data_IF_754649629086
#
_entry.id   IF_754649629086
#
_cell.length_a   1.000
_cell.length_b   1.000
_cell.length_c   1.000
_cell.angle_alpha   90.00
_cell.angle_beta   90.00
_cell.angle_gamma   90.00
#
_symmetry.space_group_name_H-M   'P 1'
#
loop_
_entity.id
_entity.type
_entity.pdbx_description
1 polymer ?
#
# COMPACT_ATOMS: atom_id res chain seq x y z
N UNK A 1 16.34 -22.35 -9.71
CA UNK A 1 15.18 -22.05 -8.67
C UNK A 1 15.24 -20.78 -8.13
N UNK A 2 14.60 -19.87 -8.79
CA UNK A 2 14.13 -18.56 -7.98
C UNK A 2 14.10 -18.93 -6.05
N UNK A 3 14.08 -18.17 -5.16
CA UNK A 3 14.16 -18.53 -4.18
C UNK A 3 12.96 -17.56 -3.69
N UNK A 4 12.04 -18.60 -3.38
CA UNK A 4 10.86 -17.67 -3.21
C UNK A 4 11.16 -16.80 -1.86
N UNK A 5 10.77 -15.88 -2.16
CA UNK A 5 10.75 -14.95 -1.20
C UNK A 5 9.50 -14.72 -0.35
N UNK A 6 9.64 -14.75 1.18
CA UNK A 6 9.01 -14.99 2.04
C UNK A 6 7.81 -13.27 1.83
N UNK A 7 5.88 -13.36 1.64
CA UNK A 7 5.57 -12.38 2.23
C UNK A 7 5.77 -11.40 3.10
N UNK A 8 6.31 -11.88 4.05
CA UNK A 8 6.56 -11.52 5.32
C UNK A 8 7.74 -10.35 5.08
N UNK A 9 8.80 -10.89 3.98
CA UNK A 9 9.78 -10.06 3.77
C UNK A 9 8.86 -8.78 2.76
N UNK A 10 8.59 -8.81 2.07
CA UNK A 10 7.96 -8.02 0.81
C UNK A 10 7.18 -7.49 1.25
N UNK A 11 5.91 -7.30 2.86
CA UNK A 11 5.84 -6.49 4.25
C UNK A 11 6.34 -5.54 3.73
N UNK A 12 7.97 -5.51 4.59
CA UNK A 12 8.56 -4.39 4.93
C UNK A 12 8.85 -4.19 3.97
N UNK A 13 9.55 -4.50 3.10
CA UNK A 13 9.87 -3.71 1.33
C UNK A 13 9.79 -1.96 1.77
N UNK A 14 8.13 -1.96 2.03
CA UNK A 14 7.82 -0.48 1.69
C UNK A 14 8.15 0.42 2.62
N UNK A 15 8.54 -0.09 3.79
CA UNK A 15 8.77 0.47 5.04
C UNK A 15 10.28 0.80 4.86
N UNK A 16 11.11 -0.10 4.04
CA UNK A 16 12.82 0.04 3.76
C UNK A 16 12.50 1.47 2.63
N UNK A 17 11.69 1.20 1.71
CA UNK A 17 12.01 2.32 0.39
C UNK A 17 11.46 3.71 0.75
N UNK A 18 10.65 3.67 2.37
CA UNK A 18 9.99 4.90 2.74
C UNK A 18 11.56 5.66 3.61
N UNK A 19 11.84 4.86 4.40
CA UNK A 19 12.88 5.33 5.22
C UNK A 19 14.50 5.58 4.71
N UNK A 20 14.54 5.03 3.59
CA UNK A 20 15.93 5.26 2.65
C UNK A 20 15.28 6.35 1.73
N UNK A 21 13.99 6.98 1.91
CA UNK A 21 13.68 8.11 0.85
C UNK A 21 14.29 9.44 1.59
N UNK A 22 13.58 9.31 3.05
CA UNK A 22 14.11 10.39 3.88
C UNK A 22 15.05 10.54 4.08
N UNK A 23 16.58 9.59 3.90
CA UNK A 23 17.94 9.57 4.19
C UNK A 23 18.34 10.19 2.97
N UNK A 24 17.74 10.34 1.65
CA UNK A 24 18.20 10.91 0.85
C UNK A 24 17.86 11.92 0.78
N UNK A 25 16.62 12.58 1.16
CA UNK A 25 16.32 13.96 1.20
C UNK A 25 17.16 14.36 2.44
N UNK A 26 17.75 13.86 3.19
CA UNK A 26 18.89 14.17 4.70
C UNK A 26 19.85 13.91 3.68
N UNK A 27 20.31 13.83 2.24
CA UNK A 27 21.96 13.97 2.00
C UNK A 27 22.34 12.78 2.77
N UNK A 28 22.06 11.60 2.86
CA UNK A 28 22.86 10.90 3.52
C UNK A 28 23.46 9.85 2.86
N UNK A 29 24.21 9.84 2.51
CA UNK A 29 25.29 8.89 1.35
C UNK A 29 25.07 7.15 1.87
N UNK A 30 25.49 7.17 3.14
CA UNK A 30 25.38 5.00 3.95
C UNK A 30 24.74 5.20 4.99
N UNK A 31 24.67 4.13 5.58
CA UNK A 31 23.58 3.49 6.75
C UNK A 31 24.32 2.22 6.87
N UNK A 32 24.74 2.47 8.03
CA UNK A 32 24.64 0.96 8.67
C UNK A 32 23.17 -0.20 8.96
N UNK A 33 23.43 -1.60 9.04
CA UNK A 33 22.27 -1.95 9.28
C UNK A 33 21.72 -1.41 10.93
N UNK A 34 22.71 -1.00 11.73
CA UNK A 34 22.56 -0.97 12.60
C UNK A 34 21.38 0.54 13.25
N UNK A 35 22.22 1.48 12.45
CA UNK A 35 21.65 3.25 12.40
C UNK A 35 19.97 2.94 11.82
N UNK A 36 20.13 2.10 10.95
CA UNK A 36 18.35 1.56 9.89
C UNK A 36 17.94 1.13 11.05
N UNK A 37 18.24 0.22 11.70
CA UNK A 37 17.41 -0.86 12.99
C UNK A 37 16.84 0.24 13.93
N UNK A 38 17.58 1.19 14.43
CA UNK A 38 17.25 2.11 15.26
C UNK A 38 16.14 3.09 14.59
N UNK A 39 16.14 3.42 13.61
CA UNK A 39 15.11 4.23 12.50
C UNK A 39 13.77 3.38 12.11
N UNK A 40 13.81 2.46 12.07
CA UNK A 40 13.15 1.13 11.63
C UNK A 40 12.36 0.73 13.31
N UNK A 41 12.94 0.52 14.04
CA UNK A 41 12.84 -0.63 15.40
C UNK A 41 12.45 -2.09 14.92
N UNK A 42 13.37 -2.10 14.06
CA UNK A 42 13.60 -3.65 14.15
C UNK A 42 14.86 -4.19 14.63
N UNK A 43 15.83 -5.54 14.39
CA UNK A 43 16.88 -5.63 14.86
C UNK A 43 17.92 -5.74 13.17
N UNK A 44 18.63 -4.99 13.53
CA UNK A 44 20.17 -4.96 12.34
C UNK A 44 20.07 -6.29 12.05
N UNK A 45 20.23 -7.61 12.34
CA UNK A 45 20.23 -8.89 11.92
C UNK A 45 19.17 -9.18 11.41
N UNK A 46 17.55 -8.79 11.36
CA UNK A 46 16.68 -8.77 10.53
C UNK A 46 16.80 -7.95 9.27
N UNK A 47 17.09 -7.00 9.04
CA UNK A 47 17.58 -5.62 8.20
C UNK A 47 18.37 -6.98 7.68
N UNK A 48 19.85 -7.12 7.99
CA UNK A 48 20.41 -8.35 6.89
C UNK A 48 19.97 -9.02 6.21
N UNK A 49 19.07 -9.87 7.24
CA UNK A 49 18.53 -11.49 6.85
C UNK A 49 17.44 -11.09 5.66
N UNK A 50 16.21 -9.70 5.85
CA UNK A 50 15.52 -9.36 4.65
C UNK A 50 16.16 -9.06 3.45
N UNK A 51 17.34 -8.13 3.32
CA UNK A 51 18.16 -7.58 2.24
C UNK A 51 18.84 -8.98 1.56
N UNK A 52 19.41 -9.62 2.58
CA UNK A 52 20.16 -11.01 1.82
C UNK A 52 19.41 -11.68 0.77
N UNK A 53 17.95 -12.05 1.31
CA UNK A 53 16.97 -12.42 -0.18
C UNK A 53 17.44 -11.79 -1.18
N UNK A 54 17.42 -10.80 -1.96
CA UNK A 54 17.51 -10.26 -2.76
C UNK A 54 19.01 -9.49 -3.50
N UNK A 55 19.84 -10.38 -2.61
CA UNK A 55 21.45 -10.35 -3.26
C UNK A 55 21.99 -9.48 -1.70
N UNK A 56 23.19 -9.36 -1.96
CA UNK A 56 24.29 -8.94 -1.11
C UNK A 56 24.32 -7.28 -0.94
N UNK A 57 23.53 -6.39 -1.05
CA UNK A 57 23.50 -4.91 -0.83
C UNK A 57 24.59 -3.90 0.02
N UNK A 58 25.48 -4.80 0.58
CA UNK A 58 25.99 -4.38 1.44
C UNK A 58 27.67 -4.88 1.55
N UNK A 59 28.45 -4.08 1.57
CA UNK A 59 30.06 -4.36 1.98
C UNK A 59 30.00 -4.56 3.25
N UNK A 60 30.74 -6.07 4.21
CA UNK A 60 30.97 -5.67 5.45
C UNK A 60 32.01 -4.86 5.84
N UNK A 61 31.71 -4.34 6.87
CA UNK A 61 32.28 -2.72 7.51
C UNK A 61 31.88 -1.90 7.11
N UNK A 62 31.13 -1.29 5.91
CA UNK A 62 31.03 0.01 4.87
C UNK A 62 29.85 0.27 4.75
N UNK A 63 28.26 -0.29 5.37
CA UNK A 63 27.22 -0.23 5.42
C UNK A 63 26.81 -0.48 4.22
N UNK A 64 25.10 0.35 3.57
CA UNK A 64 24.63 -0.24 2.25
C UNK A 64 25.02 1.68 1.95
N UNK A 65 24.81 1.77 1.17
CA UNK A 65 25.05 2.59 0.07
C UNK A 65 23.25 2.88 -0.08
N UNK A 66 22.89 4.05 0.46
CA UNK A 66 21.52 4.61 0.75
C UNK A 66 20.56 4.35 -0.47
N UNK A 67 21.35 5.18 -1.98
CA UNK A 67 20.82 5.72 -3.16
C UNK A 67 20.29 3.89 -3.76
N UNK A 68 21.77 3.53 -3.97
CA UNK A 68 21.57 2.15 -4.76
C UNK A 68 20.46 1.16 -4.18
N UNK A 69 20.43 0.93 -2.82
CA UNK A 69 19.72 -0.07 -1.76
C UNK A 69 18.33 0.77 -1.98
N UNK A 70 17.95 1.51 -2.53
CA UNK A 70 16.71 2.95 -2.62
C UNK A 70 16.20 2.31 -3.83
N UNK A 71 17.07 2.71 -4.84
CA UNK A 71 16.52 2.05 -6.34
C UNK A 71 16.65 0.32 -6.34
N UNK A 72 17.22 -0.27 -5.59
CA UNK A 72 16.90 -2.07 -6.31
C UNK A 72 15.51 -2.26 -5.13
N UNK A 73 15.11 -1.37 -4.01
CA UNK A 73 14.23 -1.70 -3.59
C UNK A 73 12.82 -1.56 -4.20
N UNK A 74 13.43 -0.11 -5.02
CA UNK A 74 12.30 0.16 -5.70
C UNK A 74 11.77 -0.93 -7.01
N UNK A 75 12.72 -1.20 -7.26
CA UNK A 75 12.40 -2.25 -8.80
C UNK A 75 12.00 -3.62 -8.19
N UNK A 76 12.39 -3.65 -6.92
CA UNK A 76 11.53 -4.98 -6.57
C UNK A 76 9.87 -5.02 -5.86
N UNK A 77 9.38 -3.67 -5.59
CA UNK A 77 8.17 -3.06 -5.51
C UNK A 77 7.46 -2.92 -6.70
N UNK A 78 8.40 -2.61 -8.08
CA UNK A 78 7.75 -2.56 -9.31
C UNK A 78 7.55 -0.57 -8.94
N UNK A 79 8.50 0.03 -8.67
CA UNK A 79 8.01 1.34 -8.80
C UNK A 79 8.46 2.07 -9.58
N UNK A 80 9.28 1.36 -10.30
CA UNK A 80 10.00 2.09 -11.74
C UNK A 80 8.95 1.85 -12.91
N UNK A 81 8.10 1.58 -12.97
CA UNK A 81 6.60 1.75 -13.90
C UNK A 81 5.31 2.33 -13.46
N UNK A 82 4.70 3.09 -13.79
CA UNK A 82 3.41 3.21 -13.45
C UNK A 82 2.51 2.65 -13.97
N UNK A 83 1.26 2.67 -13.21
CA UNK A 83 0.49 1.98 -12.82
C UNK A 83 -0.85 2.55 -12.46
N UNK A 84 -1.77 2.67 -13.60
CA UNK A 84 -3.05 3.51 -14.05
C UNK A 84 -4.29 2.60 -12.61
N UNK A 85 -4.70 3.62 -11.84
CA UNK A 85 -5.57 3.07 -10.82
C UNK A 85 -6.92 4.10 -11.44
N UNK A 86 -8.07 3.11 -11.29
CA UNK A 86 -9.28 3.29 -11.29
C UNK A 86 -9.87 3.27 -9.85
N UNK A 87 -11.05 4.05 -9.16
CA UNK A 87 -11.65 4.09 -7.75
C UNK A 87 -13.20 3.58 -8.04
N UNK A 88 -13.57 2.29 -7.37
CA UNK A 88 -14.98 2.43 -7.29
C UNK A 88 -15.48 2.86 -5.93
N UNK A 89 -16.24 3.57 -6.57
CA UNK A 89 -16.96 4.21 -5.20
C UNK A 89 -16.13 5.70 -4.90
N UNK A 90 -17.17 6.92 -5.04
CA UNK A 90 -16.75 8.58 -5.32
C UNK A 90 -17.32 8.75 -3.80
N UNK A 91 -17.31 7.95 -3.06
CA UNK A 91 -17.87 8.51 -1.39
C UNK A 91 -16.68 9.28 -0.71
N UNK A 92 -16.90 9.41 0.65
CA UNK A 92 -15.73 10.20 1.42
C UNK A 92 -14.83 9.87 1.58
N UNK A 93 -14.60 8.48 1.24
CA UNK A 93 -13.13 7.78 1.82
C UNK A 93 -12.41 7.80 0.28
N UNK A 94 -13.14 7.18 -1.02
CA UNK A 94 -12.95 7.70 -2.48
C UNK A 94 -12.19 9.01 -2.13
N UNK A 95 -12.98 9.82 -2.44
CA UNK A 95 -12.33 11.14 -2.49
C UNK A 95 -11.23 11.06 -1.54
N UNK A 96 -11.23 10.78 -0.68
CA UNK A 96 -9.87 11.04 0.74
C UNK A 96 -8.79 10.42 -0.19
N UNK A 97 -8.46 9.18 -0.56
CA UNK A 97 -7.74 8.32 -1.46
C UNK A 97 -7.20 9.71 -2.60
N UNK A 98 -8.05 9.82 -3.10
CA UNK A 98 -8.02 10.48 -4.45
C UNK A 98 -7.13 11.76 -4.58
N UNK A 99 -7.52 12.21 -3.19
CA UNK A 99 -6.78 13.53 -2.42
C UNK A 99 -5.83 13.48 -2.36
N UNK A 100 -5.11 12.12 -1.94
CA UNK A 100 -3.67 12.08 -1.73
C UNK A 100 -3.02 12.25 -2.80
N UNK A 101 -2.26 13.72 -3.30
CA UNK A 101 -0.92 13.40 -3.67
C UNK A 101 0.34 12.70 -4.23
N UNK A 102 0.49 11.90 -3.02
CA UNK A 102 1.90 11.23 -2.48
C UNK A 102 1.99 9.86 -3.56
N UNK A 103 0.58 9.33 -3.90
CA UNK A 103 0.63 8.48 -4.58
C UNK A 103 1.69 8.38 -6.06
N UNK A 104 1.44 9.31 -7.24
CA UNK A 104 1.90 10.07 -7.96
C UNK A 104 3.34 9.52 -7.84
N UNK A 105 4.32 10.36 -6.55
CA UNK A 105 5.84 10.09 -6.50
C UNK A 105 6.35 8.57 -6.58
N UNK A 106 5.25 6.99 -6.39
CA UNK A 106 5.26 6.25 -6.50
C UNK A 106 5.41 5.51 -7.68
N UNK A 107 4.17 6.34 -8.98
CA UNK A 107 4.15 5.81 -10.01
C UNK A 107 2.99 5.55 -9.99
N UNK A 108 2.04 5.66 -8.85
CA UNK A 108 0.34 5.24 -8.97
C UNK A 108 -0.37 6.14 -9.34
N UNK A 109 -1.24 6.11 -10.84
CA UNK A 109 -2.13 7.06 -10.94
C UNK A 109 -3.36 7.14 -10.97
N UNK A 110 -4.46 7.60 -10.29
CA UNK A 110 -5.60 8.13 -10.36
C UNK A 110 -5.96 8.30 -11.45
N UNK A 111 -6.81 7.98 -12.47
CA UNK A 111 -7.45 8.09 -13.50
C UNK A 111 -8.93 8.40 -13.90
N UNK A 112 -9.33 7.77 -12.80
CA UNK A 112 -10.95 8.02 -12.78
C UNK A 112 -11.30 7.56 -11.80
N UNK A 113 -12.77 8.17 -11.39
CA UNK A 113 -13.50 7.42 -10.55
C UNK A 113 -14.46 6.79 -10.75
N UNK A 114 -15.85 6.05 -9.92
CA UNK A 114 -16.57 5.38 -10.51
C UNK A 114 -17.71 5.78 -9.44
N UNK A 115 -18.54 5.97 -9.96
CA UNK A 115 -20.15 5.81 -8.99
C UNK A 115 -21.63 5.09 -9.35
N UNK A 116 -22.57 5.19 -8.46
CA UNK A 116 -23.68 4.73 -8.45
C UNK A 116 -24.76 6.32 -8.41
N UNK A 117 -24.06 7.00 -8.07
CA UNK A 117 -24.73 8.15 -7.50
C UNK A 117 -24.96 9.20 -8.61
N UNK A 118 -26.22 9.21 -9.41
CA UNK A 118 -26.52 10.28 -10.50
C UNK A 118 -26.12 11.60 -10.62
N UNK A 119 -25.79 12.18 -8.91
CA UNK A 119 -25.35 13.92 -8.46
C UNK A 119 -24.16 13.75 -9.02
N UNK A 120 -23.26 13.08 -9.01
CA UNK A 120 -21.77 13.08 -9.06
C UNK A 120 -21.34 12.57 -10.22
N UNK A 121 -22.05 12.88 -11.47
CA UNK A 121 -22.14 12.58 -13.03
C UNK A 121 -21.22 13.94 -13.52
N UNK A 122 -20.38 14.07 -14.19
CA UNK A 122 -19.70 14.81 -14.47
C UNK A 122 -19.05 15.95 -13.67
N UNK A 123 -18.77 15.10 -12.24
CA UNK A 123 -17.93 16.46 -11.43
C UNK A 123 -16.47 15.57 -11.16
N UNK A 124 -15.50 16.00 -10.71
CA UNK A 124 -14.46 16.00 -10.72
C UNK A 124 -13.70 15.99 -9.07
N UNK A 125 -12.54 15.50 -8.78
CA UNK A 125 -11.70 15.18 -7.73
C UNK A 125 -10.20 15.48 -8.10
N UNK A 126 -9.88 16.81 -7.69
CA UNK A 126 -8.58 16.65 -8.55
C UNK A 126 -8.32 16.82 -9.86
N UNK A 127 -9.34 17.51 -10.92
CA UNK A 127 -9.63 17.12 -12.34
C UNK A 127 -9.72 15.81 -12.78
N UNK A 128 -9.95 14.97 -11.57
CA UNK A 128 -9.60 13.45 -11.83
C UNK A 128 -11.27 13.33 -11.56
N UNK A 129 -11.93 12.58 -13.78
CA UNK A 129 -13.29 13.13 -13.57
C UNK A 129 -14.17 11.68 -13.30
N UNK A 130 -15.37 12.30 -12.37
CA UNK A 130 -16.21 11.27 -11.88
C UNK A 130 -17.18 10.52 -13.06
N UNK A 131 -17.29 9.13 -13.44
CA UNK A 131 -18.27 8.36 -14.05
C UNK A 131 -18.91 7.78 -13.59
N UNK A 132 -20.05 7.58 -14.54
CA UNK A 132 -21.40 6.10 -13.49
C UNK A 132 -20.77 4.99 -14.18
N UNK A 133 -21.15 4.28 -13.06
CA UNK A 133 -20.94 3.07 -12.74
C UNK A 133 -21.22 1.88 -14.43
N UNK A 134 -22.35 2.49 -15.51
CA UNK A 134 -22.34 2.08 -16.34
C UNK A 134 -21.70 1.75 -17.93
N UNK A 135 -20.51 3.42 -17.30
CA UNK A 135 -19.85 3.90 -18.50
C UNK A 135 -17.86 3.15 -18.22
N UNK A 136 -18.44 1.90 -17.18
CA UNK A 136 -17.19 1.13 -16.79
C UNK A 136 -16.51 0.27 -17.86
N UNK A 137 -17.00 -0.06 -18.71
CA UNK A 137 -16.56 -1.28 -19.59
C UNK A 137 -16.68 -0.59 -20.39
N UNK A 138 -17.13 0.38 -20.83
CA UNK A 138 -16.40 1.14 -22.26
C UNK A 138 -14.84 2.23 -21.37
N UNK A 139 -14.91 2.42 -20.59
CA UNK A 139 -13.57 3.07 -20.30
C UNK A 139 -13.12 1.79 -20.01
N UNK A 140 -12.86 0.84 -19.10
CA UNK A 140 -11.68 -0.46 -19.23
C UNK A 140 -11.31 -0.78 -21.05
N UNK A 141 -12.28 -0.28 -21.69
CA UNK A 141 -11.55 -1.16 -23.29
C UNK A 141 -10.98 -0.13 -23.62
N UNK A 142 -11.17 1.23 -23.80
CA UNK A 142 -10.58 2.14 -24.61
C UNK A 142 -9.19 2.59 -23.27
N UNK A 143 -9.01 2.47 -22.19
CA UNK A 143 -7.81 2.67 -21.42
C UNK A 143 -7.30 1.93 -20.56
N UNK A 144 -5.77 1.88 -20.39
CA UNK A 144 -5.12 0.67 -19.93
C UNK A 144 -5.60 1.00 -18.22
N UNK A 145 -6.17 0.05 -17.64
CA UNK A 145 -6.57 -0.10 -16.28
C UNK A 145 -5.21 -1.45 -15.48
N UNK A 146 -4.54 -0.98 -14.47
CA UNK A 146 -3.52 -1.96 -13.84
C UNK A 146 -4.67 -2.29 -12.43
N UNK A 147 -4.98 -1.34 -11.89
CA UNK A 147 -5.56 -1.62 -10.93
C UNK A 147 -6.87 -0.75 -10.56
N UNK A 148 -7.87 -1.56 -9.65
CA UNK A 148 -8.87 -0.98 -9.12
C UNK A 148 -8.95 -1.11 -7.72
N UNK A 149 -8.99 0.39 -7.15
CA UNK A 149 -9.41 0.56 -5.68
C UNK A 149 -11.10 0.11 -4.99
N UNK A 150 -11.51 -0.93 -4.24
CA UNK A 150 -12.75 -0.14 -3.81
C UNK A 150 -13.23 0.51 -2.91
N UNK A 151 -13.79 1.55 -2.67
CA UNK A 151 -14.29 1.54 -1.44
C UNK A 151 -15.77 2.16 -1.54
N UNK A 152 -16.86 0.91 -1.79
CA UNK A 152 -18.06 0.86 -1.76
C UNK A 152 -18.34 -0.01 -0.63
N UNK A 153 -19.46 -0.18 -0.24
CA UNK A 153 -20.08 -1.02 0.65
C UNK A 153 -19.99 -2.49 0.70
N UNK A 154 -19.61 -3.06 1.61
CA UNK A 154 -19.21 -4.13 1.78
C UNK A 154 -19.66 -5.62 0.75
N UNK A 155 -21.74 -5.24 0.44
CA UNK A 155 -22.54 -6.03 0.34
C UNK A 155 -22.04 -5.60 -1.64
N UNK A 156 -21.70 -5.20 -1.98
CA UNK A 156 -21.44 -5.00 -3.09
C UNK A 156 -19.45 -5.11 -3.65
N UNK A 157 -19.12 -5.38 -2.87
CA UNK A 157 -17.59 -5.46 -3.08
C UNK A 157 -17.56 -6.75 -3.69
N UNK A 158 -17.96 -7.59 -3.64
CA UNK A 158 -17.29 -9.31 -4.19
C UNK A 158 -18.05 -9.10 -6.19
N UNK A 159 -19.30 -8.77 -5.65
CA UNK A 159 -19.98 -8.91 -7.25
C UNK A 159 -18.80 -7.70 -8.10
N UNK A 160 -18.78 -6.70 -7.58
CA UNK A 160 -17.97 -5.94 -8.39
C UNK A 160 -16.99 -6.17 -8.25
N UNK A 161 -15.79 -6.60 -7.89
CA UNK A 161 -14.57 -7.24 -7.74
C UNK A 161 -15.00 -8.66 -9.33
N UNK A 162 -15.59 -9.34 -8.56
CA UNK A 162 -15.41 -10.48 -10.40
C UNK A 162 -15.80 -9.53 -11.16
N UNK A 163 -16.76 -8.39 -11.63
CA UNK A 163 -16.96 -8.20 -12.90
C UNK A 163 -15.54 -7.31 -13.51
N UNK A 164 -14.96 -6.55 -12.24
CA UNK A 164 -13.62 -5.90 -12.96
C UNK A 164 -12.97 -7.07 -13.25
N UNK A 165 -12.64 -8.45 -13.05
CA UNK A 165 -12.01 -9.33 -12.92
C UNK A 165 -12.32 -9.98 -14.46
N UNK A 166 -13.42 -9.78 -14.95
CA UNK A 166 -13.93 -10.20 -16.33
C UNK A 166 -13.29 -9.21 -16.96
N UNK A 167 -13.46 -7.75 -16.70
CA UNK A 167 -12.84 -6.68 -17.50
C UNK A 167 -11.59 -6.91 -17.51
N UNK A 168 -10.74 -7.68 -17.20
CA UNK A 168 -9.46 -8.43 -17.48
C UNK A 168 -8.42 -7.44 -16.27
N UNK A 169 -8.94 -6.67 -15.40
CA UNK A 169 -8.21 -6.38 -14.16
C UNK A 169 -7.54 -6.97 -13.14
N UNK A 170 -6.48 -7.39 -12.74
CA UNK A 170 -5.88 -8.47 -12.01
C UNK A 170 -5.09 -7.86 -10.83
N UNK A 171 -5.47 -6.57 -10.44
CA UNK A 171 -5.08 -5.86 -9.14
C UNK A 171 -6.48 -5.34 -8.29
N UNK A 172 -6.84 -5.41 -7.51
CA UNK A 172 -7.53 -5.63 -6.55
C UNK A 172 -7.17 -4.83 -5.45
N UNK A 173 -7.46 -3.36 -4.71
CA UNK A 173 -7.05 -2.56 -3.39
C UNK A 173 -8.35 -2.39 -2.92
N UNK A 174 -8.74 -3.21 -2.10
CA UNK A 174 -10.07 -3.07 -1.49
C UNK A 174 -9.95 -2.60 -0.22
N UNK A 175 -10.37 -1.81 0.01
CA UNK A 175 -11.29 -1.09 1.44
C UNK A 175 -12.38 -1.46 1.77
N UNK A 176 -13.05 -1.95 0.90
CA UNK A 176 -14.51 -2.47 1.90
C UNK A 176 -14.57 -3.61 3.34
N UNK A 177 -15.07 -3.39 4.07
CA UNK A 177 -15.05 -4.47 5.02
C UNK A 177 -15.50 -5.87 5.25
N UNK A 178 -14.92 -6.30 4.02
CA UNK A 178 -14.95 -7.59 3.10
C UNK A 178 -13.72 -8.04 3.24
N UNK A 179 -13.25 -9.34 3.42
CA UNK A 179 -11.68 -10.03 2.35
C UNK A 179 -12.39 -10.74 1.38
N UNK A 180 -12.33 -9.85 0.33
CA UNK A 180 -12.01 -10.91 -1.12
C UNK A 180 -11.63 -12.17 -1.32
N UNK A 181 -11.83 -13.06 -1.07
CA UNK A 181 -11.61 -14.23 -2.00
C UNK A 181 -11.72 -14.09 -3.19
N UNK A 182 -11.26 -13.66 -4.27
CA UNK A 182 -11.61 -14.39 -5.85
C UNK A 182 -11.27 -15.87 -6.07
N UNK A 183 -12.09 -16.82 -6.68
CA UNK A 183 -11.61 -18.01 -7.57
C UNK A 183 -9.98 -17.54 -8.43
N UNK A 184 -10.26 -16.87 -8.59
CA UNK A 184 -8.76 -16.59 -9.82
C UNK A 184 -7.56 -16.30 -9.25
N UNK A 185 -6.84 -17.22 -9.16
CA UNK A 185 -5.34 -17.31 -8.43
C UNK A 185 -4.24 -16.45 -9.32
N UNK A 186 -4.87 -15.67 -10.49
CA UNK A 186 -4.37 -14.72 -11.07
C UNK A 186 -4.42 -13.44 -10.59
N UNK A 187 -5.25 -13.33 -10.13
CA UNK A 187 -5.91 -11.47 -9.34
C UNK A 187 -5.35 -11.65 -7.95
N UNK A 188 -4.27 -10.85 -7.89
CA UNK A 188 -3.89 -10.31 -6.65
C UNK A 188 -4.95 -9.00 -5.69
N UNK A 189 -5.24 -9.83 -4.75
CA UNK A 189 -6.04 -8.64 -3.80
C UNK A 189 -5.60 -8.32 -2.86
N UNK A 190 -5.26 -6.95 -2.19
CA UNK A 190 -4.72 -6.43 -0.89
C UNK A 190 -6.37 -5.96 -0.01
N UNK A 191 -6.37 -6.52 0.55
CA UNK A 191 -7.50 -6.08 1.36
C UNK A 191 -6.76 -5.06 2.59
N UNK A 192 -7.64 -4.17 2.53
CA UNK A 192 -7.04 -2.84 3.57
C UNK A 192 -7.94 -2.60 4.72
N UNK A 193 -8.38 -2.89 5.96
CA UNK A 193 -8.87 -3.10 7.16
C UNK A 193 -8.24 -1.73 8.27
N UNK A 194 -9.06 -0.45 7.79
CA UNK A 194 -8.46 0.51 8.47
C UNK A 194 -8.88 0.08 10.24
N UNK A 195 -9.74 -0.50 10.68
CA UNK A 195 -9.96 -0.51 11.81
C UNK A 195 -8.90 -1.79 12.83
N UNK A 196 -8.13 -2.62 11.98
CA UNK A 196 -7.20 -3.47 12.66
C UNK A 196 -6.05 -2.30 13.24
N UNK A 197 -5.74 -1.59 12.46
CA UNK A 197 -4.92 -0.65 13.14
C UNK A 197 -5.37 0.22 14.49
N UNK A 198 -6.43 0.48 14.59
CA UNK A 198 -6.80 0.84 16.04
C UNK A 198 -7.34 -0.37 16.87
N UNK A 199 -7.10 -1.46 16.62
CA UNK A 199 -7.78 -2.30 17.81
C UNK A 199 -6.39 -3.19 18.10
N UNK A 200 -5.16 -2.80 17.08
CA UNK A 200 -3.82 -2.77 17.77
C UNK A 200 -3.06 -2.22 18.58
N UNK A 201 -3.53 -0.70 17.97
CA UNK A 201 -3.79 0.78 19.10
C UNK A 201 -4.23 0.52 20.67
N UNK A 202 -5.42 -0.38 20.43
CA UNK A 202 -6.32 -0.30 22.01
C UNK A 202 -5.77 -1.75 22.64
N UNK A 203 -5.10 -2.46 22.24
CA UNK A 203 -4.18 -3.94 22.38
C UNK A 203 -2.87 -2.98 23.08
N UNK A 204 -2.11 -2.08 22.79
CA UNK A 204 -1.06 -1.87 23.18
C UNK A 204 -1.32 -1.09 24.27
N UNK A 205 -2.50 0.01 23.86
CA UNK A 205 -2.86 1.08 25.09
C UNK A 205 -2.93 0.01 26.81
N UNK A 206 -4.08 -0.56 26.44
CA UNK A 206 -4.36 -2.10 27.57
C UNK A 206 -3.14 -2.47 28.40
N UNK A 207 -2.04 -2.35 27.63
CA UNK A 207 -0.72 -2.70 27.66
C UNK A 207 -0.15 -1.77 29.01
N UNK A 208 -0.12 -1.17 28.33
CA UNK A 208 0.18 0.64 29.29
C UNK A 208 -0.57 0.58 31.02
N UNK A 209 -2.21 -0.05 30.94
CA UNK A 209 -2.60 0.26 32.21
C UNK A 209 -1.94 -1.03 33.07
N UNK A 210 -1.73 -1.96 32.54
CA UNK A 210 -1.84 -2.95 32.98
C UNK A 210 0.06 -3.27 33.90
N UNK A 211 0.87 -2.25 33.54
CA UNK A 211 2.64 -2.00 33.86
C UNK A 211 1.95 -0.48 34.69
N UNK A 212 1.24 0.01 35.11
CA UNK A 212 0.85 0.99 35.87
C UNK A 212 -0.10 0.85 37.06
N UNK A 213 -0.05 -0.43 38.02
CA UNK A 213 -1.20 -0.41 38.89
C UNK A 213 -0.33 0.14 40.57
N UNK A 214 0.62 0.91 40.60
CA UNK A 214 0.60 1.45 41.65
C UNK A 214 1.20 2.45 42.08
N UNK A 215 0.44 3.51 41.51
CA UNK A 215 0.79 5.26 41.24
C UNK A 215 -0.44 5.79 42.07
N UNK A 216 -1.74 4.94 42.67
CA UNK A 216 -2.96 5.32 43.33
C UNK A 216 -2.88 5.20 44.55
N UNK A 217 -2.36 4.03 45.01
CA UNK A 217 -2.14 3.59 46.42
C UNK A 217 -1.39 4.31 47.71
N UNK A 218 -0.76 5.34 47.20
CA UNK A 218 -0.17 6.03 48.35
C UNK A 218 -0.30 7.74 48.51
N UNK A 219 -1.98 7.86 49.09
CA UNK A 219 -2.52 9.26 49.84
C UNK A 219 -3.16 8.48 50.87
#
# INVERSE_FOLDING_TARGET
>A
MEKEISQAVIRRMPRYYRYLGELLEEGVERISSNDLSHRMMVTASQIRQDLNNFGGFGQQGYGYNVKYLYDEIGKILGLNETHNIIMIGAGNLGQAITNYVKFERFGFIITALFDVKPSLKGQTVRDIPIYMMDELDDYCKKNKVDIAALTLPKEKAEDTAQHLVNLGIRAIWNFAHVDLDLSDKSVVVENVHLSDSLMQLSYNLSLIHISEPTRLALI
#
